data_IF_245150510441
#
_entry.id   IF_245150510441
#
_cell.length_a   1.000
_cell.length_b   1.000
_cell.length_c   1.000
_cell.angle_alpha   90.00
_cell.angle_beta   90.00
_cell.angle_gamma   90.00
#
_symmetry.space_group_name_H-M   'P 1'
#
loop_
_entity.id
_entity.type
_entity.pdbx_description
1 polymer ?
#
# COMPACT_ATOMS: atom_id res chain seq x y z
N UNK A 1 6.40 2.97 17.31
CA UNK A 1 6.66 1.95 17.80
C UNK A 1 5.92 0.97 16.54
N UNK A 2 6.59 -0.17 15.99
CA UNK A 2 5.70 -1.14 15.52
C UNK A 2 5.82 -2.18 16.29
N UNK A 3 4.57 -3.02 16.49
CA UNK A 3 4.34 -3.96 17.18
C UNK A 3 5.22 -5.78 16.46
N UNK A 4 5.69 -6.06 16.93
CA UNK A 4 6.63 -7.37 16.87
C UNK A 4 5.71 -8.32 16.38
N UNK A 5 4.31 -8.29 15.51
CA UNK A 5 3.11 -9.48 15.60
C UNK A 5 2.86 -9.44 14.30
N UNK A 6 3.14 -10.73 14.26
CA UNK A 6 2.29 -10.68 12.22
C UNK A 6 0.93 -10.52 12.28
N UNK A 7 0.81 -9.99 11.36
CA UNK A 7 -0.33 -8.71 10.77
C UNK A 7 -0.42 -9.02 9.46
N UNK A 8 -2.32 -9.79 9.16
CA UNK A 8 -2.78 -9.69 7.99
C UNK A 8 -3.12 -8.29 7.95
N UNK A 9 -3.45 -7.93 6.48
CA UNK A 9 -4.21 -6.52 5.87
C UNK A 9 -4.96 -6.93 4.79
N UNK A 10 -6.00 -7.17 4.39
CA UNK A 10 -6.93 -7.36 3.18
C UNK A 10 -7.78 -6.00 2.52
N UNK A 11 -6.94 -5.40 1.63
CA UNK A 11 -8.16 -4.37 0.92
C UNK A 11 -8.98 -4.94 0.26
N UNK A 12 -10.28 -4.81 0.39
CA UNK A 12 -11.10 -5.39 -0.54
C UNK A 12 -11.76 -4.70 -0.95
N UNK A 13 -11.45 -4.85 -2.85
CA UNK A 13 -11.55 -3.78 -3.72
C UNK A 13 -10.98 -2.50 -4.05
N UNK A 14 -9.76 -2.70 -4.32
CA UNK A 14 -8.94 -1.17 -4.51
C UNK A 14 -9.11 -0.64 -5.57
N UNK A 15 -10.46 -0.85 -6.26
CA UNK A 15 -10.89 -0.11 -7.30
C UNK A 15 -12.13 0.80 -7.07
N UNK A 16 -12.39 0.72 -6.16
CA UNK A 16 -13.17 1.54 -5.44
C UNK A 16 -12.35 2.71 -4.96
N UNK A 17 -11.29 2.37 -3.94
CA UNK A 17 -10.20 3.64 -3.49
C UNK A 17 -9.90 4.32 -4.47
N UNK A 18 -9.54 3.33 -6.13
CA UNK A 18 -9.06 4.40 -6.88
C UNK A 18 -10.43 5.37 -7.56
N UNK A 19 -11.46 4.85 -7.55
CA UNK A 19 -12.37 5.71 -7.88
C UNK A 19 -12.83 6.86 -7.13
N UNK A 20 -12.56 6.64 -6.00
CA UNK A 20 -12.60 8.04 -4.56
C UNK A 20 -11.57 8.70 -5.15
N UNK A 21 -10.34 8.56 -4.79
CA UNK A 21 -9.13 9.35 -5.19
C UNK A 21 -9.41 9.62 -6.34
N UNK A 22 -9.81 9.44 -7.48
CA UNK A 22 -10.16 9.91 -8.52
C UNK A 22 -11.55 11.03 -8.72
N UNK A 23 -12.37 11.03 -7.70
CA UNK A 23 -13.73 12.01 -7.35
C UNK A 23 -13.06 13.04 -6.64
N UNK A 24 -12.00 12.86 -5.48
CA UNK A 24 -11.33 13.73 -5.06
C UNK A 24 -10.43 14.67 -5.75
N UNK A 25 -9.75 13.92 -6.86
CA UNK A 25 -8.42 14.52 -7.74
C UNK A 25 -9.90 15.37 -8.71
N UNK A 26 -10.67 15.05 -9.02
CA UNK A 26 -11.68 16.13 -9.70
C UNK A 26 -12.03 16.86 -9.42
N UNK A 27 -12.60 17.12 -7.96
CA UNK A 27 -12.81 18.26 -6.96
C UNK A 27 -12.16 19.15 -6.69
N UNK A 28 -11.00 18.55 -6.86
CA UNK A 28 -9.15 19.82 -6.65
C UNK A 28 -8.53 20.49 -8.12
N UNK A 29 -9.65 19.90 -9.11
CA UNK A 29 -9.41 20.63 -10.48
C UNK A 29 -7.92 20.25 -11.14
N UNK A 30 -7.14 18.68 -10.70
CA UNK A 30 -6.34 18.03 -11.17
C UNK A 30 -6.34 17.90 -12.26
N UNK A 31 -5.22 17.90 -13.24
CA UNK A 31 -5.15 17.38 -14.85
C UNK A 31 -6.07 15.81 -14.76
N UNK A 32 -6.85 15.18 -15.09
CA UNK A 32 -7.52 13.94 -15.14
C UNK A 32 -6.48 13.45 -16.83
N UNK A 33 -5.77 12.00 -16.25
CA UNK A 33 -4.82 11.82 -17.00
C UNK A 33 -6.11 10.28 -18.14
N UNK A 34 -5.68 9.22 -18.33
CA UNK A 34 -6.31 7.75 -18.67
C UNK A 34 -7.00 7.25 -17.92
N UNK A 35 -8.56 7.08 -18.44
CA UNK A 35 -9.75 6.71 -17.96
C UNK A 35 -9.98 7.85 -16.93
N UNK A 36 -9.80 9.08 -16.97
CA UNK A 36 -9.73 10.36 -16.64
C UNK A 36 -9.46 9.97 -14.47
N UNK A 37 -8.65 9.15 -14.35
CA UNK A 37 -7.78 9.04 -13.19
C UNK A 37 -6.71 10.00 -13.27
N UNK A 38 -6.04 10.56 -11.89
CA UNK A 38 -4.59 11.23 -12.06
C UNK A 38 -3.93 10.45 -11.83
N UNK A 39 -2.65 11.32 -12.49
CA UNK A 39 -1.40 10.47 -13.04
C UNK A 39 -0.69 9.73 -11.99
N UNK A 40 -0.91 9.88 -10.36
CA UNK A 40 0.06 9.48 -9.22
C UNK A 40 -1.44 8.66 -8.58
N UNK A 41 -2.29 7.89 -9.46
CA UNK A 41 -3.18 6.70 -9.11
C UNK A 41 -2.51 5.20 -8.75
N UNK A 42 -1.52 5.38 -9.51
CA UNK A 42 -0.39 4.11 -9.41
C UNK A 42 0.68 4.42 -8.58
N UNK A 43 0.83 5.33 -7.73
CA UNK A 43 1.73 5.59 -6.78
C UNK A 43 1.07 5.48 -5.53
N UNK A 44 0.00 6.07 -5.53
CA UNK A 44 -1.13 5.88 -4.47
C UNK A 44 -1.22 4.04 -3.70
N UNK A 45 -1.16 3.66 -4.79
CA UNK A 45 -1.45 1.53 -4.52
C UNK A 45 -0.07 1.54 -4.48
N UNK A 46 0.73 1.30 -4.58
CA UNK A 46 2.64 1.09 -5.01
C UNK A 46 2.79 1.70 -3.29
N UNK A 47 2.62 2.88 -2.83
CA UNK A 47 3.19 3.33 -1.43
C UNK A 47 2.04 2.61 -0.64
N UNK A 48 1.00 2.63 -0.74
CA UNK A 48 0.23 1.35 0.47
C UNK A 48 0.77 0.31 0.63
N UNK A 49 0.86 -1.06 -0.91
CA UNK A 49 1.76 -1.69 -0.46
C UNK A 49 2.89 -2.33 -0.05
N UNK A 50 4.06 -1.47 -0.70
CA UNK A 50 5.21 -1.50 -0.26
C UNK A 50 5.29 -1.23 1.60
N UNK A 51 4.31 -0.72 2.19
CA UNK A 51 4.13 -0.30 3.77
C UNK A 51 4.16 -2.39 4.58
N UNK A 52 4.11 -3.03 2.84
CA UNK A 52 3.53 -4.27 3.67
C UNK A 52 4.93 -5.36 3.35
N UNK A 53 5.77 -5.34 4.46
CA UNK A 53 7.18 -5.77 4.41
C UNK A 53 7.24 -6.39 5.35
N UNK A 54 8.26 -7.32 5.30
CA UNK A 54 8.67 -8.37 6.28
C UNK A 54 9.79 -7.47 6.90
N UNK A 55 9.55 -6.67 8.45
CA UNK A 55 10.93 -6.27 8.91
C UNK A 55 12.27 -6.67 9.18
N UNK A 56 13.20 -6.29 8.69
CA UNK A 56 14.47 -7.09 9.17
C UNK A 56 14.64 -7.64 10.57
N UNK A 57 14.50 -6.69 11.75
CA UNK A 57 14.25 -7.82 12.98
C UNK A 57 13.73 -8.92 13.03
N UNK A 58 12.81 -9.39 11.88
CA UNK A 58 11.92 -10.71 12.21
C UNK A 58 12.84 -11.72 11.48
N UNK A 59 13.59 -11.11 10.32
CA UNK A 59 14.33 -11.60 9.57
C UNK A 59 15.25 -12.35 9.64
N UNK A 60 16.20 -11.24 10.57
CA UNK A 60 17.62 -12.32 11.36
C UNK A 60 17.08 -13.27 12.05
N UNK A 61 15.98 -13.08 13.21
CA UNK A 61 15.71 -14.20 14.33
C UNK A 61 14.87 -15.16 13.52
N UNK A 62 14.59 -15.51 12.21
CA UNK A 62 14.38 -16.71 11.71
C UNK A 62 15.57 -17.73 11.43
N UNK A 63 16.68 -16.55 10.59
CA UNK A 63 17.66 -17.86 10.66
C UNK A 63 18.80 -18.18 11.50
N UNK A 64 18.35 -17.49 13.15
CA UNK A 64 19.05 -17.88 13.88
C UNK A 64 17.82 -19.20 14.31
N UNK A 65 16.98 -19.26 14.42
CA UNK A 65 16.18 -20.48 14.61
C UNK A 65 16.39 -21.81 13.75
N UNK A 66 16.47 -21.50 12.51
CA UNK A 66 17.24 -22.62 11.35
C UNK A 66 18.56 -22.86 11.59
N UNK A 67 19.52 -22.02 12.34
CA UNK A 67 20.74 -22.90 12.70
C UNK A 67 21.19 -24.00 13.76
N UNK A 68 20.47 -24.38 14.74
CA UNK A 68 20.12 -24.99 15.80
C UNK A 68 19.39 -26.08 15.69
#
# INVERSE_FOLDING_TARGET
MYCERHTLIIYDGPSKQAQAYRHMSLLLKRPPGHKTYPGDSFYLHSRLLERAAKSRSQFDKNQSSQKS
#
